data_IF_158946391459
#
_entry.id   IF_158946391459
#
_cell.length_a   1.000
_cell.length_b   1.000
_cell.length_c   1.000
_cell.angle_alpha   90.00
_cell.angle_beta   90.00
_cell.angle_gamma   90.00
#
_symmetry.space_group_name_H-M   'P 1'
#
loop_
_entity.id
_entity.type
_entity.pdbx_description
1 polymer ?
#
# COMPACT_ATOMS: atom_id res chain seq x y z
N UNK A 1 -23.05 -1.73 -14.36
CA UNK A 1 -21.95 -1.26 -13.45
C UNK A 1 -21.65 -0.20 -14.38
N UNK A 2 -21.02 0.66 -14.15
CA UNK A 2 -20.34 1.54 -15.58
C UNK A 2 -18.74 1.35 -15.85
N UNK A 3 -18.43 1.35 -17.49
CA UNK A 3 -17.07 1.43 -17.69
C UNK A 3 -15.88 1.32 -16.65
N UNK A 4 -15.86 3.24 -16.10
CA UNK A 4 -15.19 3.51 -15.25
C UNK A 4 -14.88 2.59 -13.81
N UNK A 5 -15.70 1.97 -12.90
CA UNK A 5 -15.78 1.21 -12.28
C UNK A 5 -14.89 -0.23 -12.37
N UNK A 6 -15.34 -0.76 -13.65
CA UNK A 6 -14.52 -1.93 -13.97
C UNK A 6 -13.08 -1.71 -14.63
N UNK A 7 -12.56 -0.26 -14.79
CA UNK A 7 -11.52 -0.11 -15.37
C UNK A 7 -10.29 0.23 -13.57
N UNK A 8 -11.25 0.73 -12.57
CA UNK A 8 -10.75 1.51 -11.33
C UNK A 8 -10.76 -0.79 -10.84
N UNK A 9 -11.40 -1.59 -10.86
CA UNK A 9 -11.09 -2.77 -10.62
C UNK A 9 -10.04 -3.61 -10.95
N UNK A 10 -9.55 -3.56 -12.81
CA UNK A 10 -8.75 -3.92 -13.00
C UNK A 10 -7.04 -3.33 -13.01
N UNK A 11 -7.13 -1.90 -12.02
CA UNK A 11 -6.16 -1.56 -11.84
C UNK A 11 -5.47 -1.86 -10.21
N UNK A 12 -6.75 -1.79 -9.64
CA UNK A 12 -6.65 -2.35 -8.45
C UNK A 12 -5.76 -3.31 -8.04
N UNK A 13 -6.66 -4.73 -8.95
CA UNK A 13 -5.86 -5.82 -9.09
C UNK A 13 -4.57 -6.01 -9.65
N UNK A 14 -4.37 -5.58 -10.78
CA UNK A 14 -3.19 -5.57 -11.23
C UNK A 14 -2.44 -4.83 -10.56
N UNK A 15 -2.24 -3.81 -9.55
CA UNK A 15 -1.73 -3.03 -8.43
C UNK A 15 -1.45 -4.04 -7.21
N UNK A 16 -2.18 -4.98 -6.61
CA UNK A 16 -2.21 -5.61 -5.79
C UNK A 16 -1.20 -7.27 -5.96
N UNK A 17 -1.80 -7.60 -7.17
CA UNK A 17 -0.90 -8.51 -7.53
C UNK A 17 0.15 -8.92 -7.76
N UNK A 18 0.95 -7.75 -8.41
CA UNK A 18 1.78 -7.50 -9.05
C UNK A 18 2.64 -6.74 -7.93
N UNK A 19 2.50 -6.46 -6.52
CA UNK A 19 3.02 -5.98 -5.68
C UNK A 19 3.57 -6.92 -4.74
N UNK A 20 2.87 -8.07 -4.73
CA UNK A 20 3.14 -9.40 -3.99
C UNK A 20 4.44 -10.34 -4.81
N UNK A 21 4.51 -10.60 -6.16
CA UNK A 21 5.39 -10.39 -6.84
C UNK A 21 6.64 -10.02 -6.31
N UNK A 22 6.66 -8.21 -6.66
CA UNK A 22 7.56 -7.45 -6.98
C UNK A 22 8.34 -7.76 -4.91
N UNK A 23 7.27 -7.95 -3.60
CA UNK A 23 8.13 -7.99 -3.10
C UNK A 23 8.82 -9.18 -2.71
N UNK A 24 8.54 -10.45 -2.78
CA UNK A 24 8.85 -11.44 -2.91
C UNK A 24 10.72 -11.00 -3.85
N UNK A 25 10.38 -10.82 -4.75
CA UNK A 25 11.74 -10.37 -5.57
C UNK A 25 12.75 -9.85 -4.66
N UNK A 26 12.18 -8.48 -4.49
CA UNK A 26 13.12 -7.71 -3.64
C UNK A 26 13.52 -8.38 -1.91
N UNK A 27 13.19 -9.55 -2.02
CA UNK A 27 13.39 -10.34 -0.70
C UNK A 27 14.23 -11.51 -1.03
N UNK A 28 13.93 -11.92 -2.31
CA UNK A 28 15.43 -12.76 -2.70
C UNK A 28 16.20 -12.15 -3.10
N UNK A 29 16.63 -10.69 -3.46
CA UNK A 29 17.80 -9.86 -3.56
C UNK A 29 18.61 -9.03 -2.46
N UNK A 30 17.54 -10.04 -1.43
CA UNK A 30 18.57 -9.99 0.35
C UNK A 30 17.77 -8.12 0.62
N UNK A 31 16.72 -8.02 0.62
CA UNK A 31 16.31 -6.30 1.17
C UNK A 31 15.62 -6.71 2.37
N UNK A 32 15.65 -5.95 3.08
CA UNK A 32 15.27 -6.72 4.51
C UNK A 32 13.56 -5.72 4.51
N UNK A 33 12.91 -6.96 5.17
CA UNK A 33 11.29 -7.04 5.09
C UNK A 33 10.92 -5.57 5.89
N UNK A 34 11.37 -5.07 6.76
CA UNK A 34 10.89 -4.44 7.36
C UNK A 34 11.27 -2.93 6.34
N UNK A 35 12.37 -2.87 5.59
CA UNK A 35 12.67 -1.53 4.57
C UNK A 35 11.73 -1.90 3.04
N UNK A 36 11.53 -2.54 2.70
CA UNK A 36 10.33 -3.23 2.04
C UNK A 36 9.38 -2.54 2.43
N UNK A 37 8.62 -2.90 3.24
CA UNK A 37 7.72 -2.15 4.72
C UNK A 37 7.58 -1.30 4.45
N UNK A 38 8.46 0.22 4.61
CA UNK A 38 8.95 1.33 4.97
C UNK A 38 9.04 2.16 3.63
N UNK A 39 10.06 1.54 2.77
CA UNK A 39 9.79 2.31 1.18
C UNK A 39 8.40 2.19 0.44
N UNK A 40 8.19 1.02 0.58
CA UNK A 40 6.52 0.73 -0.12
C UNK A 40 5.36 2.25 0.67
N UNK A 41 4.86 2.33 2.00
CA UNK A 41 4.87 2.98 2.41
C UNK A 41 5.34 4.99 2.80
N UNK A 42 6.30 5.23 1.97
CA UNK A 42 7.01 6.63 2.26
C UNK A 42 7.16 6.85 0.54
N UNK A 43 7.03 5.79 -0.33
CA UNK A 43 6.29 6.00 -1.75
C UNK A 43 4.57 6.15 -1.65
N UNK A 44 4.01 5.66 -0.92
CA UNK A 44 2.83 5.47 -1.28
C UNK A 44 2.20 6.95 -0.72
N UNK A 45 2.71 7.62 0.42
CA UNK A 45 2.83 9.02 1.08
C UNK A 45 3.15 9.69 -0.15
N UNK A 46 4.42 10.07 -0.29
CA UNK A 46 4.75 10.34 -1.95
C UNK A 46 4.02 10.97 -2.72
N UNK A 47 3.47 9.56 -3.21
CA UNK A 47 2.46 9.87 -4.74
C UNK A 47 1.09 10.44 -3.70
N UNK A 48 0.26 10.04 -2.65
CA UNK A 48 -0.85 10.93 -1.83
C UNK A 48 -0.58 12.32 -2.00
N UNK A 49 0.64 12.78 -1.44
CA UNK A 49 1.02 14.25 -0.59
C UNK A 49 1.35 14.90 -2.19
N UNK A 50 1.46 14.29 -3.39
CA UNK A 50 1.71 15.04 -4.61
C UNK A 50 0.98 15.30 -5.27
N UNK A 51 -0.37 14.14 -5.23
CA UNK A 51 -1.56 14.58 -5.78
C UNK A 51 -2.71 15.23 -4.95
N UNK A 52 -2.42 15.01 -3.60
CA UNK A 52 -2.75 16.25 -3.08
C UNK A 52 -2.57 17.66 -3.28
N UNK A 53 -0.85 18.06 -3.28
CA UNK A 53 -0.55 18.79 -3.68
C UNK A 53 -1.32 19.51 -5.17
N UNK A 54 -1.08 18.60 -5.85
CA UNK A 54 -1.43 18.98 -7.74
C UNK A 54 -3.02 19.21 -7.64
N UNK A 55 -3.66 19.03 -7.11
CA UNK A 55 -5.36 19.13 -6.85
C UNK A 55 -5.84 20.44 -6.04
N UNK A 56 -6.21 21.56 -6.91
CA UNK A 56 -6.49 23.01 -7.06
C UNK A 56 -7.69 22.96 -5.84
N UNK A 57 -8.07 22.17 -5.25
CA UNK A 57 -9.03 22.10 -4.35
C UNK A 57 -8.97 21.62 -2.71
N UNK A 58 -7.80 21.95 -2.33
CA UNK A 58 -7.12 21.54 -1.14
C UNK A 58 -7.63 22.00 0.12
N UNK A 59 -8.68 21.03 0.72
CA UNK A 59 -9.07 20.79 2.39
C UNK A 59 -8.23 20.55 2.71
N UNK A 60 -7.97 21.24 3.71
CA UNK A 60 -6.64 20.42 5.18
C UNK A 60 -7.83 19.54 5.96
N UNK A 61 -7.00 18.24 6.41
CA UNK A 61 -7.82 17.73 6.25
C UNK A 61 -8.03 18.29 8.56
N UNK A 62 -9.42 17.62 9.34
CA UNK A 62 -9.61 18.01 10.65
C UNK A 62 -8.22 17.21 11.03
N UNK A 63 -8.40 17.73 12.69
CA UNK A 63 -7.75 17.00 13.58
C UNK A 63 -8.07 15.89 14.00
N UNK A 64 -9.38 15.62 14.10
CA UNK A 64 -10.25 14.64 13.78
C UNK A 64 -9.56 13.04 12.95
N UNK A 65 -9.89 13.89 11.62
CA UNK A 65 -9.68 13.30 10.38
C UNK A 65 -8.30 12.86 10.43
N UNK A 66 -7.39 13.37 10.77
CA UNK A 66 -6.40 13.00 11.37
C UNK A 66 -6.02 11.35 12.15
N UNK A 67 -6.81 11.98 13.38
CA UNK A 67 -6.98 10.72 14.15
C UNK A 67 -7.04 9.69 13.94
N UNK A 68 -8.57 10.16 13.15
CA UNK A 68 -9.11 8.59 12.26
C UNK A 68 -8.78 7.65 11.07
N UNK A 69 -7.73 8.71 10.50
CA UNK A 69 -6.39 8.68 9.53
C UNK A 69 -5.31 7.66 10.33
N UNK A 70 -4.89 7.93 10.94
CA UNK A 70 -3.49 7.51 12.12
C UNK A 70 -4.21 5.95 12.56
N UNK A 71 -5.33 5.84 13.06
CA UNK A 71 -5.56 4.86 13.29
C UNK A 71 -5.86 3.65 12.51
N UNK A 72 -6.56 4.42 11.26
CA UNK A 72 -7.08 3.19 10.53
C UNK A 72 -5.73 2.77 9.50
N UNK A 73 -4.47 3.95 9.79
CA UNK A 73 -3.30 3.88 9.12
C UNK A 73 -2.59 2.74 9.49
N UNK A 74 -2.44 2.45 10.96
CA UNK A 74 -1.82 1.72 11.55
C UNK A 74 -2.55 0.49 11.77
N UNK A 75 -4.00 0.30 11.59
CA UNK A 75 -4.68 -1.23 12.12
C UNK A 75 -4.81 -1.57 10.55
N UNK A 76 -5.66 -0.86 9.26
CA UNK A 76 -5.68 -1.29 8.33
C UNK A 76 -4.37 -1.67 7.40
N UNK A 77 -3.19 -0.47 6.98
CA UNK A 77 -2.66 -0.44 6.60
C UNK A 77 -1.13 -1.17 7.22
N UNK A 78 -0.34 -0.90 8.00
CA UNK A 78 1.09 -0.78 8.70
C UNK A 78 1.05 -2.66 9.57
N UNK A 79 0.18 -2.25 9.84
CA UNK A 79 -0.39 -4.16 11.04
C UNK A 79 -0.17 -5.25 10.35
N UNK A 80 -0.89 -5.40 9.20
CA UNK A 80 -1.17 -5.98 8.37
C UNK A 80 -0.28 -6.02 7.00
N UNK A 81 0.58 -5.25 6.80
CA UNK A 81 1.27 -4.97 5.36
C UNK A 81 2.73 -5.53 6.32
N UNK A 82 2.84 -5.12 7.50
CA UNK A 82 4.19 -5.78 8.17
C UNK A 82 3.90 -7.36 8.00
N UNK A 83 3.26 -7.83 8.83
CA UNK A 83 2.76 -9.34 8.86
C UNK A 83 2.40 -10.10 7.74
N UNK A 84 2.14 -9.61 6.26
CA UNK A 84 2.17 -9.86 5.19
C UNK A 84 3.32 -10.08 4.65
N UNK A 85 3.90 -9.00 5.15
CA UNK A 85 5.90 -8.94 4.99
C UNK A 85 6.62 -10.47 4.94
N UNK A 86 5.93 -10.27 6.28
CA UNK A 86 6.51 -11.58 7.40
C UNK A 86 6.57 -12.91 6.68
N UNK A 87 4.97 -13.12 6.35
CA UNK A 87 4.43 -14.28 5.83
C UNK A 87 5.45 -14.32 4.42
N UNK A 88 5.39 -13.30 3.41
CA UNK A 88 6.44 -14.03 2.14
C UNK A 88 7.61 -14.74 2.51
N UNK A 89 8.19 -14.58 4.00
CA UNK A 89 9.17 -15.24 4.12
C UNK A 89 9.23 -16.34 3.85
N UNK A 90 7.97 -17.35 4.85
CA UNK A 90 7.75 -18.67 5.03
C UNK A 90 7.00 -19.36 3.55
N UNK A 91 5.86 -18.76 2.97
CA UNK A 91 5.26 -19.03 2.39
C UNK A 91 5.62 -18.26 0.89
N UNK A 92 4.26 -18.77 -0.10
CA UNK A 92 5.02 -18.63 -1.98
C UNK A 92 4.31 -17.42 -1.99
N UNK A 93 4.24 -16.42 -2.89
CA UNK A 93 3.54 -14.94 -3.53
C UNK A 93 2.08 -15.95 -3.78
N UNK A 94 1.30 -16.92 -4.42
CA UNK A 94 0.39 -17.24 -4.79
C UNK A 94 -0.69 -18.13 -3.07
N UNK A 95 0.36 -18.47 -2.43
CA UNK A 95 -0.42 -18.93 -0.30
C UNK A 95 -0.72 -17.39 -0.50
N UNK A 96 -0.17 -16.50 -0.34
CA UNK A 96 -0.15 -14.98 0.85
C UNK A 96 -0.84 -14.48 0.05
N UNK A 97 -1.13 -14.14 -1.30
CA UNK A 97 -1.54 -13.28 -1.83
C UNK A 97 -3.13 -13.34 -2.82
#
# INVERSE_FOLDING_TARGET
MSARAWIAIAAASLGWGTAGVATRAALEEGVAPYAIATLRSVMAGLAIGAYLMWRKNRRRPSREAWSVGAVMGVTNLAVPFILFTLAYQYASAGFVG
#
